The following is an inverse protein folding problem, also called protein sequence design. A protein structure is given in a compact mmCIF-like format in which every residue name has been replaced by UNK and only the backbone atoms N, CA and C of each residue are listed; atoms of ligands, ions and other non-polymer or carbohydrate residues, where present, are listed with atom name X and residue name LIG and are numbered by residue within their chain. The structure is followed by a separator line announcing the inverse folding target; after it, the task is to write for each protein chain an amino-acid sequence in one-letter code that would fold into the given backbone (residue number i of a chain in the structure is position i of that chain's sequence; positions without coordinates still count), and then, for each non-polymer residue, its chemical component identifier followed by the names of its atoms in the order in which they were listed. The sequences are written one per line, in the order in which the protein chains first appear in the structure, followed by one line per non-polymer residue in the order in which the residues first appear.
data_IF_148526698237
#
_entry.id   IF_148526698237
#
_cell.length_a   1.000
_cell.length_b   1.000
_cell.length_c   1.000
_cell.angle_alpha   90.00
_cell.angle_beta   90.00
_cell.angle_gamma   90.00
#
_symmetry.space_group_name_H-M   'P 1'
#
loop_
_entity.id
_entity.type
_entity.pdbx_description
1 polymer ?
#
# COMPACT_ATOMS: atom_id res chain seq x y z
N UNK A 1 7.92 13.93 29.26
CA UNK A 1 6.67 13.22 29.24
C UNK A 1 6.05 13.35 31.15
N UNK A 2 5.10 13.72 31.27
CA UNK A 2 4.77 14.48 32.41
C UNK A 2 4.06 13.49 33.16
N UNK A 3 3.76 12.61 34.07
CA UNK A 3 3.41 11.43 34.72
C UNK A 3 2.41 11.51 35.17
N UNK A 4 1.88 13.23 35.97
CA UNK A 4 1.36 13.48 36.98
C UNK A 4 -0.21 14.06 36.43
N UNK A 5 -1.09 13.72 35.79
CA UNK A 5 -1.97 14.37 35.55
C UNK A 5 -3.38 13.24 34.89
N UNK A 6 -2.99 12.05 36.08
CA UNK A 6 -4.01 11.13 35.77
C UNK A 6 -5.41 12.26 36.59
N UNK A 7 -6.96 12.21 35.68
CA UNK A 7 -7.33 13.43 36.65
C UNK A 7 -8.40 11.97 37.40
N UNK A 8 -8.45 11.70 38.61
CA UNK A 8 -9.95 11.22 38.98
C UNK A 8 -11.29 10.77 38.13
N UNK A 9 -11.71 9.50 38.12
CA UNK A 9 -12.82 9.91 37.36
C UNK A 9 -14.34 9.77 38.13
N UNK A 10 -14.32 11.02 38.23
CA UNK A 10 -16.41 10.65 39.38
C UNK A 10 -17.28 10.16 38.40
N UNK A 11 -18.32 9.72 39.09
CA UNK A 11 -19.31 9.00 38.53
C UNK A 11 -20.39 9.29 37.25
N UNK A 12 -20.30 10.76 36.92
CA UNK A 12 -20.75 11.00 35.57
C UNK A 12 -19.51 11.03 34.53
N UNK A 13 -18.62 11.15 35.03
CA UNK A 13 -17.51 11.41 34.04
C UNK A 13 -17.15 9.55 33.58
N UNK A 14 -17.53 8.84 34.51
CA UNK A 14 -17.50 7.28 34.56
C UNK A 14 -18.40 7.02 33.11
N UNK A 15 -19.71 7.70 32.98
CA UNK A 15 -20.78 7.41 31.98
C UNK A 15 -20.20 8.05 30.80
N UNK A 16 -19.80 9.14 30.94
CA UNK A 16 -18.91 9.46 29.40
C UNK A 16 -17.99 8.81 28.76
N UNK A 17 -16.73 8.34 30.21
CA UNK A 17 -15.65 7.35 29.48
C UNK A 17 -16.40 5.90 29.11
N UNK A 18 -17.19 5.46 29.76
CA UNK A 18 -18.15 4.11 29.01
C UNK A 18 -18.65 4.24 27.43
N UNK A 19 -18.83 5.55 27.61
CA UNK A 19 -19.60 5.36 25.93
C UNK A 19 -18.95 6.13 24.72
N UNK A 20 -17.82 7.02 24.83
CA UNK A 20 -16.59 7.15 24.10
C UNK A 20 -15.88 5.89 23.99
N UNK A 21 -15.32 4.80 25.02
CA UNK A 21 -14.59 3.87 24.60
C UNK A 21 -15.52 2.88 24.35
N UNK A 22 -16.90 2.67 24.51
CA UNK A 22 -17.93 1.97 23.26
C UNK A 22 -18.31 2.28 21.80
N UNK A 23 -18.23 3.75 21.78
CA UNK A 23 -18.51 4.28 20.50
C UNK A 23 -16.69 3.92 19.86
N UNK A 24 -15.37 4.29 20.47
CA UNK A 24 -14.33 3.72 19.65
C UNK A 24 -14.04 2.52 19.61
N UNK A 25 -14.91 1.11 20.40
CA UNK A 25 -14.27 0.35 19.97
C UNK A 25 -15.35 -0.32 18.73
N UNK A 26 -16.38 0.29 18.81
CA UNK A 26 -17.26 -0.33 17.49
C UNK A 26 -16.57 0.58 16.19
N UNK A 27 -16.02 1.46 16.33
CA UNK A 27 -15.00 2.01 15.41
C UNK A 27 -13.82 1.20 15.12
N UNK A 28 -13.16 0.69 15.54
CA UNK A 28 -12.27 -0.17 15.98
C UNK A 28 -12.22 -1.32 14.91
N UNK A 29 -13.49 -2.15 15.70
CA UNK A 29 -14.26 -2.88 14.84
C UNK A 29 -14.62 -3.13 13.95
N UNK A 30 -15.36 -1.96 13.42
CA UNK A 30 -15.67 -1.91 11.51
C UNK A 30 -14.42 -1.65 11.03
N UNK A 31 -13.09 -0.97 11.64
CA UNK A 31 -12.26 -0.75 10.75
C UNK A 31 -11.34 -2.51 10.65
N UNK A 32 -11.10 -3.25 11.29
CA UNK A 32 -10.78 -4.51 11.19
C UNK A 32 -11.68 -5.18 10.11
N UNK A 33 -12.75 -5.10 10.03
CA UNK A 33 -13.19 -6.13 8.69
C UNK A 33 -13.31 -5.22 7.92
N UNK A 34 -13.17 -3.56 7.47
CA UNK A 34 -12.81 -3.08 6.34
C UNK A 34 -11.47 -3.44 5.77
N UNK A 35 -10.73 -3.90 6.75
CA UNK A 35 -8.95 -4.35 6.48
C UNK A 35 -8.93 -5.63 6.04
N UNK A 36 -9.69 -6.62 6.39
CA UNK A 36 -10.01 -7.90 5.95
C UNK A 36 -10.83 -7.74 4.65
N UNK A 37 -12.11 -6.90 4.26
CA UNK A 37 -12.42 -6.79 3.26
C UNK A 37 -11.15 -6.30 2.02
N UNK A 38 -10.90 -5.57 2.21
CA UNK A 38 -9.63 -4.82 1.50
C UNK A 38 -8.55 -6.13 1.38
N UNK A 39 -7.95 -6.96 1.82
CA UNK A 39 -7.26 -8.09 1.91
C UNK A 39 -7.93 -8.90 0.82
N UNK A 40 -9.36 -9.33 0.71
CA UNK A 40 -9.75 -10.42 0.24
C UNK A 40 -10.20 -9.52 -1.24
N UNK A 41 -10.41 -8.35 -1.32
CA UNK A 41 -10.68 -7.68 -2.30
C UNK A 41 -8.78 -8.01 -3.51
N UNK A 42 -7.62 -7.49 -3.00
CA UNK A 42 -6.74 -8.05 -3.18
C UNK A 42 -6.04 -8.92 -3.02
N UNK A 43 -6.38 -10.04 -2.75
CA UNK A 43 -6.31 -11.28 -2.71
C UNK A 43 -7.08 -12.22 -4.50
N UNK A 44 -8.43 -11.48 -4.49
CA UNK A 44 -8.99 -11.70 -5.53
C UNK A 44 -8.23 -11.57 -6.99
N UNK A 45 -7.42 -10.02 -6.85
CA UNK A 45 -7.66 -9.31 -8.11
C UNK A 45 -5.80 -9.94 -7.93
N UNK A 46 -5.36 -10.58 -7.01
CA UNK A 46 -4.18 -11.39 -7.52
C UNK A 46 -4.21 -12.92 -7.81
N UNK A 47 -5.36 -13.40 -7.86
CA UNK A 47 -5.87 -14.79 -8.03
C UNK A 47 -6.13 -14.48 -9.71
N UNK A 48 -6.92 -13.54 -9.98
CA UNK A 48 -6.98 -13.01 -11.34
C UNK A 48 -5.80 -12.77 -12.24
N UNK A 49 -4.74 -12.58 -11.56
CA UNK A 49 -3.31 -12.48 -12.45
C UNK A 49 -2.67 -10.90 -12.57
N UNK A 50 -3.62 -10.22 -11.28
CA UNK A 50 -3.34 -8.26 -12.17
C UNK A 50 -1.77 -8.42 -11.34
N UNK A 51 -1.02 -7.59 -11.92
CA UNK A 51 0.26 -6.89 -10.96
C UNK A 51 -0.34 -5.81 -9.74
N UNK A 52 0.12 -6.52 -8.74
CA UNK A 52 -0.12 -5.80 -7.67
C UNK A 52 0.77 -4.75 -7.06
N UNK A 53 1.80 -4.38 -7.61
CA UNK A 53 2.49 -3.03 -7.50
C UNK A 53 1.45 -2.06 -8.52
N UNK A 54 1.41 -2.90 -9.52
CA UNK A 54 0.74 -1.38 -9.96
C UNK A 54 -0.81 -1.04 -9.83
N UNK A 55 -1.44 -2.17 -9.36
CA UNK A 55 -2.75 -2.24 -8.93
C UNK A 55 -2.68 -1.21 -7.38
N UNK A 56 -1.86 -1.44 -6.90
CA UNK A 56 -1.93 -0.66 -5.63
C UNK A 56 -2.13 1.08 -6.11
N UNK A 57 -0.64 1.34 -6.93
CA UNK A 57 -0.43 2.24 -7.20
C UNK A 57 -1.34 2.81 -7.48
N UNK A 58 -2.60 2.04 -8.67
CA UNK A 58 -3.65 2.89 -9.25
C UNK A 58 -4.87 3.50 -8.16
N UNK A 59 -4.83 2.47 -7.09
CA UNK A 59 -5.70 2.48 -5.94
C UNK A 59 -5.03 3.57 -4.88
N UNK A 60 -3.86 3.57 -4.98
CA UNK A 60 -3.36 5.01 -4.04
C UNK A 60 -3.65 6.31 -5.25
N UNK A 61 -3.44 6.32 -6.25
CA UNK A 61 -4.16 7.28 -7.42
C UNK A 61 -5.30 7.80 -7.07
N UNK A 62 -5.93 6.82 -7.52
CA UNK A 62 -8.07 7.13 -7.01
C UNK A 62 -8.42 7.26 -5.83
N UNK A 63 -7.17 7.18 -4.80
CA UNK A 63 -7.95 8.00 -3.64
C UNK A 63 -7.26 8.90 -3.19
N UNK A 64 -6.24 9.56 -4.10
CA UNK A 64 -5.62 10.59 -3.09
C UNK A 64 -5.87 11.44 -4.44
N UNK A 65 -6.21 11.45 -5.87
CA UNK A 65 -7.32 12.36 -6.44
C UNK A 65 -6.32 12.70 -7.71
N UNK A 66 -6.92 13.92 -8.34
CA UNK A 66 -5.98 15.00 -9.52
C UNK A 66 -4.96 15.57 -8.89
N UNK A 67 -5.33 15.91 -8.32
CA UNK A 67 -3.81 16.34 -7.57
C UNK A 67 -2.38 15.77 -7.45
N UNK A 68 -2.67 14.49 -7.15
CA UNK A 68 -1.63 13.62 -6.52
C UNK A 68 -1.70 13.13 -7.93
N UNK A 69 -2.09 12.85 -8.68
CA UNK A 69 -1.85 12.24 -10.27
C UNK A 69 -1.39 12.87 -10.99
N UNK A 70 -1.52 14.31 -10.98
CA UNK A 70 -0.80 15.63 -11.79
C UNK A 70 0.62 15.65 -11.22
N UNK A 71 0.82 16.16 -9.96
CA UNK A 71 2.26 15.81 -9.45
C UNK A 71 2.93 14.27 -10.06
N UNK A 72 2.48 13.52 -9.70
CA UNK A 72 2.95 11.70 -10.54
C UNK A 72 3.53 11.96 -11.66
N UNK A 73 3.32 12.32 -12.59
CA UNK A 73 3.06 12.56 -13.95
C UNK A 73 4.00 13.71 -14.38
N UNK A 74 4.48 14.68 -13.58
CA UNK A 74 5.01 15.75 -13.51
C UNK A 74 6.14 14.76 -13.12
N UNK A 75 6.56 14.42 -11.83
CA UNK A 75 7.82 13.95 -11.91
C UNK A 75 8.36 13.02 -12.80
N UNK A 76 7.45 12.11 -12.63
CA UNK A 76 7.76 11.11 -14.31
C UNK A 76 8.31 11.83 -15.44
N UNK A 77 8.23 13.17 -16.41
CA UNK A 77 8.32 14.15 -16.85
C UNK A 77 9.87 14.28 -16.80
N UNK A 78 10.01 14.71 -15.26
CA UNK A 78 11.18 15.69 -14.67
C UNK A 78 12.41 14.32 -15.11
N UNK A 79 11.97 12.99 -14.73
CA UNK A 79 12.56 12.09 -14.00
C UNK A 79 13.70 11.36 -15.51
N UNK A 80 12.47 11.45 -16.47
CA UNK A 80 12.76 11.20 -17.94
C UNK A 80 13.89 12.16 -18.82
N UNK A 81 13.49 13.47 -18.31
CA UNK A 81 14.36 14.71 -18.53
C UNK A 81 15.91 14.31 -18.08
N UNK A 82 15.94 14.36 -16.64
CA UNK A 82 17.20 13.99 -16.49
C UNK A 82 17.78 12.68 -16.30
N UNK A 83 16.67 11.39 -16.55
CA UNK A 83 17.69 10.36 -17.06
C UNK A 83 18.28 10.52 -18.59
N UNK A 84 18.11 11.45 -19.45
CA UNK A 84 18.19 11.52 -20.73
C UNK A 84 19.89 12.50 -20.76
N UNK A 85 19.49 13.72 -19.49
CA UNK A 85 20.89 14.16 -19.77
C UNK A 85 21.82 13.14 -19.06
N UNK A 86 21.60 12.55 -18.33
CA UNK A 86 22.48 11.46 -17.69
C UNK A 86 22.96 10.25 -18.41
N UNK A 87 22.38 10.14 -19.62
CA UNK A 87 22.52 9.06 -20.74
C UNK A 87 22.18 7.88 -19.60
N UNK A 88 20.47 8.07 -19.30
CA UNK A 88 20.10 6.77 -18.57
C UNK A 88 18.62 6.59 -19.54
N UNK A 89 18.39 4.69 -19.75
CA UNK A 89 17.38 4.69 -20.15
C UNK A 89 16.13 4.95 -19.99
N UNK A 90 15.24 5.43 -20.64
CA UNK A 90 13.89 6.26 -20.47
C UNK A 90 12.48 5.27 -20.81
N UNK A 91 13.20 4.48 -21.59
CA UNK A 91 11.65 2.98 -21.94
C UNK A 91 12.15 1.95 -21.73
N UNK A 92 11.36 1.19 -21.43
CA UNK A 92 11.66 -0.25 -21.50
C UNK A 92 12.79 -1.01 -22.50
N UNK A 93 12.16 -0.46 -23.62
CA UNK A 93 13.06 -1.22 -24.99
C UNK A 93 14.71 -0.90 -24.52
N UNK A 94 14.89 0.17 -24.20
CA UNK A 94 16.12 0.92 -24.36
C UNK A 94 16.93 -0.11 -23.08
N UNK A 95 16.13 -0.14 -21.83
CA UNK A 95 16.68 -0.70 -20.71
C UNK A 95 16.74 -1.93 -21.07
N UNK A 96 16.27 -2.90 -22.09
CA UNK A 96 16.29 -4.32 -22.38
C UNK A 96 17.92 -4.68 -23.02
N UNK A 97 17.84 -3.68 -24.04
CA UNK A 97 18.91 -3.56 -25.15
C UNK A 97 20.33 -3.13 -24.06
N UNK A 98 20.35 -2.43 -23.34
CA UNK A 98 21.71 -2.40 -22.59
C UNK A 98 21.80 -3.61 -21.76
N UNK A 99 20.55 -4.26 -21.26
CA UNK A 99 20.75 -5.11 -20.11
C UNK A 99 21.50 -6.32 -20.99
N UNK A 100 21.08 -6.57 -22.39
CA UNK A 100 21.26 -7.85 -23.48
C UNK A 100 22.81 -7.42 -23.88
N UNK A 101 23.84 -5.88 -24.20
CA UNK A 101 24.28 -5.33 -24.44
C UNK A 101 25.27 -5.66 -23.33
N UNK A 102 25.63 -5.91 -21.95
CA UNK A 102 26.27 -5.84 -21.16
C UNK A 102 26.38 -7.35 -20.61
N UNK A 103 25.62 -7.91 -21.44
CA UNK A 103 25.73 -9.55 -21.43
C UNK A 103 25.28 -10.02 -20.17
N UNK A 104 24.21 -9.14 -19.50
CA UNK A 104 23.43 -9.51 -17.93
C UNK A 104 21.83 -10.36 -18.94
N UNK A 105 21.26 -11.27 -18.03
CA UNK A 105 20.32 -11.67 -17.87
C UNK A 105 18.73 -10.99 -18.04
N UNK A 106 18.29 -11.08 -18.83
CA UNK A 106 17.30 -9.62 -18.42
C UNK A 106 16.21 -10.17 -17.86
N UNK A 107 15.74 -9.82 -16.79
CA UNK A 107 14.49 -10.14 -15.95
C UNK A 107 13.49 -10.76 -16.43
N UNK A 108 13.93 -12.26 -16.21
CA UNK A 108 12.48 -12.66 -16.19
C UNK A 108 11.23 -12.18 -15.03
N UNK A 109 10.16 -12.10 -16.26
CA UNK A 109 9.11 -11.72 -15.55
C UNK A 109 8.31 -12.61 -14.27
N UNK A 110 8.67 -12.31 -12.94
CA UNK A 110 8.62 -12.46 -11.66
C UNK A 110 7.06 -12.91 -11.86
N UNK A 111 7.55 -14.93 -11.81
CA UNK A 111 6.27 -15.49 -11.86
C UNK A 111 5.81 -15.53 -10.00
N UNK A 112 4.28 -15.51 -9.96
CA UNK A 112 4.16 -14.93 -8.66
C UNK A 112 4.82 -16.34 -7.70
N UNK A 113 5.23 -15.51 -6.98
CA UNK A 113 5.82 -16.94 -5.66
C UNK A 113 4.55 -17.06 -4.86
N UNK A 114 4.37 -18.54 -5.17
CA UNK A 114 3.54 -19.02 -4.16
C UNK A 114 4.03 -19.26 -2.90
N UNK A 115 3.45 -18.33 -2.03
CA UNK A 115 3.53 -18.27 -0.90
C UNK A 115 3.04 -19.19 -0.09
N UNK A 116 3.57 -20.60 0.10
CA UNK A 116 2.92 -21.65 1.19
C UNK A 116 3.34 -21.18 2.82
N UNK A 117 2.11 -21.12 3.70
CA UNK A 117 1.51 -22.42 4.09
C UNK A 117 0.42 -22.40 5.48
N UNK A 118 -0.04 -23.30 5.37
CA UNK A 118 -1.64 -23.35 6.00
C UNK A 118 -1.03 -22.95 7.46
N UNK A 119 -1.94 -22.03 7.94
CA UNK A 119 -2.09 -21.71 9.23
C UNK A 119 -2.95 -23.36 9.78
N UNK A 120 -2.61 -23.90 10.99
CA UNK A 120 -2.94 -25.00 11.58
C UNK A 120 -4.09 -24.18 12.12
N UNK A 121 -5.24 -25.21 12.20
CA UNK A 121 -6.69 -24.85 12.53
C UNK A 121 -6.41 -25.87 14.18
N UNK A 122 -6.23 -25.01 14.99
CA UNK A 122 -6.04 -26.18 16.35
C UNK A 122 -7.30 -25.21 17.38
N UNK A 123 -8.17 -25.29 17.53
CA UNK A 123 -8.96 -25.40 18.54
C UNK A 123 -10.27 -25.17 18.52
#
# INVERSE_FOLDING_TARGET
MNKDNVIPIGGNANADLKGRAQELAGVLDDIADLQERAKEIKGEAKLEGYDMKAFNQVVKEMRKGASYQASQLELELVLDTYRRGAGLPVTLEDAQERVRAEGGEMPEEKKPKRGGKPGRFDA
#
